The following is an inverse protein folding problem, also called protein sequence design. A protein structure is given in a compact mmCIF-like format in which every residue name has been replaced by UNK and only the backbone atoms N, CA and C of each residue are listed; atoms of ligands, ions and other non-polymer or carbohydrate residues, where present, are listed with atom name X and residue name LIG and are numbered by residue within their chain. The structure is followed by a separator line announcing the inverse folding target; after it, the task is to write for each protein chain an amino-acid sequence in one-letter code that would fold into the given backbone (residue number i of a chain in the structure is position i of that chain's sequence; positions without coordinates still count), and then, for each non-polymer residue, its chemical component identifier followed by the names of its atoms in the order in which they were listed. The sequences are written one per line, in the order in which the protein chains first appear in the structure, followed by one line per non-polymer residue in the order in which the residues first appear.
data_IF_798028887723
#
_entry.id   IF_798028887723
#
_cell.length_a   1.000
_cell.length_b   1.000
_cell.length_c   1.000
_cell.angle_alpha   90.00
_cell.angle_beta   90.00
_cell.angle_gamma   90.00
#
_symmetry.space_group_name_H-M   'P 1'
#
loop_
_entity.id
_entity.type
_entity.pdbx_description
1 polymer ?
#
# COMPACT_ATOMS: atom_id res chain seq x y z
N UNK A 1 -23.96 0.96 14.50
CA UNK A 1 -23.14 0.27 15.76
C UNK A 1 -22.14 1.45 15.44
N UNK A 2 -21.13 1.49 16.58
CA UNK A 2 -19.77 1.97 16.47
C UNK A 2 -18.81 1.09 15.70
N UNK A 3 -17.89 1.78 14.60
CA UNK A 3 -17.00 1.03 14.21
C UNK A 3 -16.21 0.97 14.78
N UNK A 4 -16.28 -0.68 15.09
CA UNK A 4 -14.92 -1.22 16.46
C UNK A 4 -13.81 -1.17 15.64
N UNK A 5 -13.13 -0.82 14.48
CA UNK A 5 -11.74 -0.69 13.63
C UNK A 5 -11.67 0.38 14.31
N UNK A 6 -12.32 1.41 14.01
CA UNK A 6 -11.70 2.89 14.37
C UNK A 6 -11.33 2.98 15.57
N UNK A 7 -12.34 2.48 16.15
CA UNK A 7 -12.26 2.72 18.00
C UNK A 7 -10.64 1.93 18.46
N UNK A 8 -10.44 0.67 17.50
CA UNK A 8 -9.47 0.17 17.73
C UNK A 8 -8.11 0.83 17.28
N UNK A 9 -8.33 0.94 16.18
CA UNK A 9 -6.91 2.16 15.74
C UNK A 9 -6.79 3.21 16.59
N UNK A 10 -7.69 3.79 17.14
CA UNK A 10 -7.61 5.34 18.46
C UNK A 10 -6.10 4.53 19.67
N UNK A 11 -6.17 3.32 19.65
CA UNK A 11 -5.27 3.36 20.89
C UNK A 11 -4.19 2.71 20.05
N UNK A 12 -3.75 2.39 18.63
CA UNK A 12 -2.50 2.57 18.16
C UNK A 12 -2.17 3.70 17.10
N UNK A 13 -2.82 3.93 16.65
CA UNK A 13 -2.09 5.55 16.11
C UNK A 13 -1.93 6.80 17.03
N UNK A 14 -0.60 7.90 15.86
CA UNK A 14 -1.22 9.32 16.85
C UNK A 14 -2.39 9.61 16.53
N UNK A 15 -2.75 10.60 17.83
CA UNK A 15 -3.97 11.19 17.29
C UNK A 15 -4.29 12.37 16.13
N UNK A 16 -3.21 13.29 15.78
CA UNK A 16 -3.16 13.32 14.39
C UNK A 16 -3.58 12.69 12.92
N UNK A 17 -2.89 11.05 13.31
CA UNK A 17 -3.05 9.95 11.93
C UNK A 17 -4.90 9.67 12.81
N UNK A 18 -4.98 9.23 13.53
CA UNK A 18 -6.00 9.02 13.87
C UNK A 18 -7.50 10.37 13.90
N UNK A 19 -7.27 11.55 13.59
CA UNK A 19 -8.18 12.27 13.51
C UNK A 19 -8.42 12.36 11.93
N UNK A 20 -7.39 12.01 11.25
CA UNK A 20 -7.57 11.98 9.60
C UNK A 20 -8.91 10.89 9.61
N UNK A 21 -8.49 9.68 9.99
CA UNK A 21 -9.15 8.14 9.79
C UNK A 21 -10.68 8.51 10.14
N UNK A 22 -10.64 9.39 11.17
CA UNK A 22 -12.46 9.95 11.62
C UNK A 22 -13.53 10.72 10.50
N UNK A 23 -12.60 11.24 9.48
CA UNK A 23 -13.09 11.67 7.99
C UNK A 23 -13.93 10.76 7.50
N UNK A 24 -13.68 9.22 7.52
CA UNK A 24 -13.56 8.75 6.58
C UNK A 24 -15.00 7.60 7.50
N UNK A 25 -16.18 7.26 6.53
CA UNK A 25 -17.02 6.51 7.37
C UNK A 25 -17.18 5.15 6.90
N UNK A 26 -16.22 4.59 5.92
CA UNK A 26 -16.57 3.33 5.21
C UNK A 26 -15.71 2.28 6.17
N UNK A 27 -16.37 1.13 6.90
CA UNK A 27 -15.79 0.46 7.66
C UNK A 27 -14.70 -0.16 7.48
N UNK A 28 -15.06 -1.17 5.99
CA UNK A 28 -13.74 -1.79 5.43
C UNK A 28 -12.96 -1.35 5.10
N UNK A 29 -12.11 0.54 5.11
CA UNK A 29 -11.32 1.02 5.18
C UNK A 29 -10.42 0.99 6.28
N UNK A 30 -10.99 1.13 7.51
CA UNK A 30 -10.56 1.01 8.50
C UNK A 30 -10.09 -0.59 9.19
N UNK A 31 -10.72 -1.09 8.81
CA UNK A 31 -10.71 -3.01 9.03
C UNK A 31 -9.09 -3.19 8.31
N UNK A 32 -9.04 -2.86 6.95
CA UNK A 32 -7.99 -2.53 6.19
C UNK A 32 -6.52 -2.56 6.41
N UNK A 33 -6.70 -1.00 6.77
CA UNK A 33 -5.67 -0.72 7.47
C UNK A 33 -5.32 -1.24 8.68
N UNK A 34 -6.27 -1.93 10.25
CA UNK A 34 -6.30 -2.55 11.44
C UNK A 34 -5.30 -3.87 10.99
N UNK A 35 -5.36 -4.20 10.51
CA UNK A 35 -5.27 -6.02 9.79
C UNK A 35 -3.70 -5.72 9.07
N UNK A 36 -3.57 -4.71 8.32
CA UNK A 36 -2.23 -4.23 8.05
C UNK A 36 -1.10 -4.20 9.08
N UNK A 37 -1.36 -3.01 9.64
CA UNK A 37 -0.68 -2.62 11.17
C UNK A 37 -0.37 -4.60 11.77
N UNK A 38 -1.32 -4.84 12.26
CA UNK A 38 -1.62 -5.93 12.79
C UNK A 38 -0.55 -7.18 12.24
N UNK A 39 -0.62 -7.25 10.89
CA UNK A 39 -0.15 -8.66 10.37
C UNK A 39 1.43 -8.06 9.90
N UNK A 40 1.91 -6.66 9.60
CA UNK A 40 3.29 -5.91 9.33
C UNK A 40 3.97 -5.95 10.21
N UNK A 41 3.12 -5.20 11.43
CA UNK A 41 4.13 -4.66 12.84
C UNK A 41 4.56 -3.62 12.46
N UNK A 42 4.34 -2.51 11.91
CA UNK A 42 4.90 -0.89 11.83
C UNK A 42 5.31 -0.67 12.81
N UNK A 43 6.57 0.38 12.98
CA UNK A 43 7.02 0.91 14.17
C UNK A 43 5.91 2.17 14.36
N UNK A 44 5.69 2.98 13.19
CA UNK A 44 4.76 4.18 13.33
C UNK A 44 4.00 4.19 12.08
N UNK A 45 2.70 4.93 12.20
CA UNK A 45 1.75 4.34 10.82
C UNK A 45 1.34 6.35 10.34
N UNK A 46 1.58 6.59 8.96
CA UNK A 46 1.60 7.69 8.93
C UNK A 46 0.43 7.54 7.54
N UNK A 47 -0.77 8.51 7.89
CA UNK A 47 -1.64 8.50 6.98
C UNK A 47 -1.59 9.91 5.82
N UNK A 48 -1.61 9.51 4.68
CA UNK A 48 -1.58 10.18 4.33
C UNK A 48 -2.91 11.34 3.47
N UNK A 49 -3.10 12.83 3.69
CA UNK A 49 -4.43 13.57 3.95
C UNK A 49 -4.87 13.88 2.53
N UNK A 50 -3.65 13.89 1.59
CA UNK A 50 -3.50 14.87 0.47
C UNK A 50 -2.99 16.23 0.35
N UNK A 51 -2.84 16.92 1.50
CA UNK A 51 -2.38 18.05 1.87
C UNK A 51 -0.83 18.32 1.17
N UNK A 52 -0.66 19.80 0.47
CA UNK A 52 0.56 19.51 0.25
C UNK A 52 2.12 19.51 0.57
N UNK A 53 1.83 19.66 2.60
CA UNK A 53 2.69 19.41 3.57
C UNK A 53 3.00 17.80 3.40
N UNK A 54 1.95 17.38 3.36
CA UNK A 54 2.10 15.80 2.99
C UNK A 54 3.10 15.25 2.22
N UNK A 55 2.42 15.52 0.96
CA UNK A 55 2.80 15.23 -0.15
C UNK A 55 4.31 15.42 -0.19
N UNK A 56 4.87 17.01 0.03
CA UNK A 56 5.95 17.32 -0.15
C UNK A 56 7.20 16.36 1.27
N UNK A 57 6.21 16.11 2.64
CA UNK A 57 6.62 14.88 3.36
C UNK A 57 7.40 13.57 2.73
N UNK A 58 6.52 13.01 1.93
CA UNK A 58 6.64 11.86 1.42
C UNK A 58 7.68 11.64 0.16
N UNK A 59 8.07 12.74 -0.76
CA UNK A 59 9.07 13.01 -1.69
C UNK A 59 10.08 13.41 -0.46
N UNK A 60 10.26 13.72 0.35
CA UNK A 60 11.14 14.11 1.20
C UNK A 60 12.15 12.78 2.80
N UNK A 61 11.20 12.48 2.63
CA UNK A 61 11.38 11.04 3.01
C UNK A 61 11.97 9.90 2.15
N UNK A 62 11.50 10.15 0.92
CA UNK A 62 11.84 8.88 -0.12
C UNK A 62 13.52 9.48 0.03
N UNK A 63 14.06 10.66 -0.11
CA UNK A 63 15.48 11.27 -0.43
C UNK A 63 16.34 10.86 0.99
N UNK A 64 15.29 11.56 2.57
CA UNK A 64 16.19 11.41 3.79
C UNK A 64 16.50 9.81 3.56
N UNK A 65 15.36 8.83 3.81
CA UNK A 65 15.84 7.01 3.81
C UNK A 65 16.71 6.80 2.81
N UNK A 66 16.72 7.81 2.00
CA UNK A 66 18.01 7.02 0.30
C UNK A 66 17.25 5.95 -0.23
N UNK A 67 16.07 5.99 -0.01
CA UNK A 67 15.16 5.66 -1.44
C UNK A 67 15.49 6.05 -2.57
N UNK A 68 15.48 7.53 -2.35
CA UNK A 68 15.65 8.17 -3.59
C UNK A 68 17.33 8.69 -3.71
N UNK A 69 17.58 9.77 -4.48
CA UNK A 69 18.62 10.73 -4.44
C UNK A 69 18.25 12.11 -5.11
N UNK A 70 18.25 12.99 -4.91
CA UNK A 70 17.69 14.34 -5.76
C UNK A 70 18.98 15.24 -6.13
N UNK A 71 20.79 13.98 -5.85
CA UNK A 71 21.47 14.44 -6.98
C UNK A 71 21.71 14.33 -8.22
N UNK A 72 20.06 15.64 -8.95
CA UNK A 72 19.73 15.67 -10.80
C UNK A 72 20.02 17.34 -10.64
N UNK A 73 20.26 17.75 -12.02
CA UNK A 73 20.69 19.15 -12.25
C UNK A 73 19.10 19.83 -12.37
N UNK A 74 17.97 18.89 -12.58
CA UNK A 74 16.51 19.32 -12.73
C UNK A 74 16.19 19.48 -11.02
N UNK A 75 15.38 20.68 -11.13
CA UNK A 75 14.78 21.14 -9.63
C UNK A 75 14.12 20.37 -9.48
N UNK A 76 13.60 19.60 -8.32
CA UNK A 76 12.49 18.53 -8.18
C UNK A 76 12.61 17.15 -8.69
N UNK A 77 13.35 16.82 -9.41
CA UNK A 77 13.72 15.63 -9.69
C UNK A 77 14.50 14.88 -9.09
N UNK A 78 14.40 13.62 -8.58
CA UNK A 78 14.82 12.46 -7.97
C UNK A 78 14.95 11.19 -8.62
N UNK A 79 15.74 10.19 -8.36
CA UNK A 79 16.02 9.11 -9.29
C UNK A 79 15.89 8.07 -7.98
N UNK A 80 16.03 6.93 -8.37
CA UNK A 80 15.56 5.51 -7.56
C UNK A 80 16.86 4.58 -8.58
N UNK A 81 17.47 3.48 -8.06
CA UNK A 81 18.08 2.33 -8.41
C UNK A 81 17.70 1.18 -8.33
N UNK A 82 16.91 0.01 -8.62
CA UNK A 82 16.33 -1.11 -8.06
C UNK A 82 17.55 -1.92 -8.28
N UNK A 83 17.68 -3.06 -7.28
CA UNK A 83 18.50 -3.92 -7.22
C UNK A 83 18.98 -4.85 -8.73
N UNK A 84 19.47 -5.50 -9.58
CA UNK A 84 19.69 -5.97 -10.42
C UNK A 84 18.85 -7.46 -10.69
N UNK A 85 18.11 -7.76 -9.58
CA UNK A 85 17.08 -8.90 -9.45
C UNK A 85 15.73 -8.78 -9.51
N UNK A 86 15.34 -7.39 -9.78
CA UNK A 86 14.19 -6.38 -9.87
C UNK A 86 14.17 -5.37 -10.91
N UNK A 87 14.41 -5.63 -12.11
CA UNK A 87 14.50 -4.86 -13.08
C UNK A 87 13.03 -4.46 -14.21
N UNK A 88 11.97 -5.31 -13.56
CA UNK A 88 10.79 -5.70 -14.25
C UNK A 88 10.23 -6.61 -14.31
N UNK A 89 9.04 -6.34 -14.24
CA UNK A 89 8.12 -7.17 -13.82
C UNK A 89 7.80 -8.78 -14.07
N UNK A 90 8.12 -9.34 -12.60
CA UNK A 90 8.39 -11.11 -13.10
C UNK A 90 6.53 -11.53 -13.09
N UNK A 91 6.55 -12.32 -14.36
CA UNK A 91 5.55 -12.83 -14.70
C UNK A 91 5.36 -14.39 -13.65
N UNK A 92 6.45 -15.15 -13.11
CA UNK A 92 6.89 -16.33 -12.22
C UNK A 92 5.81 -16.33 -10.95
N UNK A 93 6.45 -14.91 -10.43
CA UNK A 93 6.27 -15.26 -9.02
C UNK A 93 4.69 -13.96 -8.57
N UNK A 94 4.30 -13.56 -9.96
CA UNK A 94 2.79 -13.11 -10.21
C UNK A 94 1.46 -14.05 -10.51
N UNK A 95 0.79 -14.62 -9.40
CA UNK A 95 -0.18 -15.30 -9.40
C UNK A 95 -1.88 -14.65 -9.45
N UNK A 96 -2.89 -15.49 -9.58
CA UNK A 96 -4.36 -14.90 -8.91
C UNK A 96 -4.66 -15.92 -8.29
N UNK A 97 -5.01 -15.54 -6.96
CA UNK A 97 -5.83 -16.33 -6.01
C UNK A 97 -6.79 -17.28 -6.41
N UNK A 98 -7.17 -18.16 -6.34
CA UNK A 98 -8.36 -18.97 -6.98
C UNK A 98 -8.73 -19.65 -6.06
N UNK A 99 -10.53 -19.88 -5.95
CA UNK A 99 -11.23 -20.63 -4.61
C UNK A 99 -10.88 -22.10 -5.07
N UNK A 100 -11.17 -22.45 -4.37
CA UNK A 100 -11.40 -24.53 -4.67
C UNK A 100 -12.27 -24.73 -5.38
N UNK A 101 -11.94 -25.61 -6.53
CA UNK A 101 -12.49 -25.96 -7.56
C UNK A 101 -13.15 -24.91 -8.52
N UNK A 102 -12.58 -23.62 -8.44
CA UNK A 102 -12.80 -23.05 -9.85
C UNK A 102 -11.67 -22.65 -10.56
N UNK A 103 -11.07 -22.41 -11.61
CA UNK A 103 -9.78 -22.11 -12.33
C UNK A 103 -10.46 -20.92 -13.22
N UNK A 104 -9.20 -20.01 -13.47
CA UNK A 104 -9.23 -19.39 -14.61
C UNK A 104 -8.64 -19.73 -15.75
N UNK A 105 -8.86 -18.35 -16.76
CA UNK A 105 -7.27 -19.20 -18.29
C UNK A 105 -6.26 -19.69 -17.81
N UNK A 106 -5.92 -20.80 -18.41
CA UNK A 106 -4.59 -21.31 -17.98
C UNK A 106 -3.68 -20.38 -18.81
N UNK A 107 -3.29 -19.25 -19.43
CA UNK A 107 -2.66 -18.51 -19.90
C UNK A 107 -2.55 -17.72 -18.45
N UNK A 108 -3.10 -17.50 -17.42
CA UNK A 108 -3.39 -16.66 -16.21
C UNK A 108 -2.40 -17.76 -15.12
N UNK A 109 -1.34 -17.42 -14.50
CA UNK A 109 -0.63 -18.25 -13.28
C UNK A 109 -1.76 -17.92 -12.59
N UNK A 110 -1.64 -19.09 -11.35
CA UNK A 110 -2.51 -19.05 -10.42
C UNK A 110 -2.44 -19.81 -9.48
N UNK A 111 -2.98 -20.10 -7.96
CA UNK A 111 -2.73 -21.07 -7.24
C UNK A 111 -3.90 -20.82 -6.47
N UNK A 112 -4.35 -21.78 -5.78
CA UNK A 112 -5.80 -22.09 -4.38
C UNK A 112 -5.40 -20.75 -3.71
N UNK A 113 -6.22 -20.33 -3.32
CA UNK A 113 -6.96 -18.99 -2.49
C UNK A 113 -5.81 -19.20 -1.16
N UNK A 114 -6.53 -20.08 -0.27
CA UNK A 114 -6.18 -20.35 0.89
C UNK A 114 -4.55 -20.71 0.91
N UNK A 115 -3.97 -21.43 -0.48
CA UNK A 115 -2.92 -21.64 -0.21
C UNK A 115 -1.88 -20.60 -0.50
N UNK A 116 -2.41 -19.52 -1.36
CA UNK A 116 -1.71 -18.33 -1.60
C UNK A 116 -1.48 -17.29 -0.30
N UNK A 117 -3.04 -17.18 0.39
CA UNK A 117 -2.62 -16.54 1.11
C UNK A 117 -2.06 -16.59 2.04
N UNK A 118 -2.18 -18.53 2.89
CA UNK A 118 -0.90 -18.47 3.96
C UNK A 118 0.37 -18.03 3.51
N UNK A 119 0.76 -18.46 2.11
CA UNK A 119 2.18 -18.11 1.89
C UNK A 119 2.42 -16.53 2.17
N UNK A 120 1.66 -15.50 1.47
CA UNK A 120 1.85 -13.89 1.67
C UNK A 120 1.62 -13.58 2.16
N UNK A 121 0.77 -14.10 3.64
CA UNK A 121 0.56 -13.56 4.88
C UNK A 121 1.42 -14.27 5.87
N UNK A 122 2.61 -15.14 5.91
CA UNK A 122 3.97 -15.68 5.96
C UNK A 122 5.14 -14.58 5.60
N UNK A 123 5.21 -14.23 4.59
CA UNK A 123 5.78 -13.45 4.33
C UNK A 123 5.75 -11.84 4.49
N UNK A 124 4.69 -11.31 4.56
CA UNK A 124 4.16 -9.91 4.90
C UNK A 124 4.05 -9.82 6.79
N UNK A 125 4.41 -11.38 7.18
CA UNK A 125 4.60 -10.98 8.76
C UNK A 125 5.55 -10.71 9.13
N UNK A 126 5.73 -9.24 10.37
CA UNK A 126 6.43 -8.62 10.84
C UNK A 126 7.61 -7.77 9.65
N UNK A 127 7.14 -7.61 8.42
CA UNK A 127 7.83 -7.04 7.38
C UNK A 127 8.40 -5.52 7.72
N UNK A 128 7.22 -4.89 8.29
CA UNK A 128 7.82 -3.33 8.51
C UNK A 128 8.06 -3.13 10.00
N UNK A 129 8.98 -4.04 10.52
CA UNK A 129 9.06 -3.94 11.87
C UNK A 129 10.26 -2.36 12.06
N UNK A 130 10.21 -1.62 12.49
CA UNK A 130 11.22 -0.55 12.50
C UNK A 130 11.27 0.60 11.79
N UNK A 131 10.10 0.59 10.98
CA UNK A 131 9.30 0.69 9.62
C UNK A 131 8.00 1.85 9.75
N UNK A 132 8.00 3.38 9.04
CA UNK A 132 6.94 3.31 8.93
C UNK A 132 6.09 3.07 8.29
N UNK A 133 4.49 2.86 8.50
CA UNK A 133 3.72 2.13 7.14
C UNK A 133 3.03 3.71 6.90
N UNK A 134 3.31 3.83 5.34
CA UNK A 134 2.52 4.97 4.79
C UNK A 134 1.03 4.67 4.25
N UNK A 135 0.19 5.03 4.60
CA UNK A 135 -1.24 4.90 3.82
C UNK A 135 -1.22 5.93 3.35
N UNK A 136 -1.84 4.91 1.73
CA UNK A 136 -2.18 6.00 0.33
C UNK A 136 -3.32 6.27 0.13
N UNK A 137 -4.30 6.89 -0.31
CA UNK A 137 -5.71 7.20 -0.49
C UNK A 137 -5.62 7.63 -2.17
N UNK A 138 -6.24 6.72 -3.47
CA UNK A 138 -5.90 7.40 -4.12
C UNK A 138 -7.30 7.34 -5.55
N UNK A 139 -7.38 7.44 -6.33
CA UNK A 139 -8.64 7.49 -7.41
C UNK A 139 -7.98 7.28 -8.82
N UNK A 140 -8.79 5.77 -9.59
CA UNK A 140 -8.47 5.30 -10.70
C UNK A 140 -9.93 6.21 -11.67
N UNK A 141 -9.09 6.79 -12.62
CA UNK A 141 -10.29 7.66 -13.33
C UNK A 141 -10.12 8.91 -12.78
N UNK A 142 -11.35 10.15 -13.18
CA UNK A 142 -11.11 11.51 -12.97
C UNK A 142 -11.75 11.38 -11.39
N UNK A 143 -11.11 12.14 -10.63
CA UNK A 143 -12.19 12.31 -9.64
C UNK A 143 -13.56 12.86 -9.51
N UNK A 144 -14.51 12.28 -8.41
CA UNK A 144 -15.69 12.79 -8.71
C UNK A 144 -16.46 12.75 -9.86
N UNK A 145 -16.08 11.39 -10.71
CA UNK A 145 -16.68 10.73 -11.57
C UNK A 145 -17.47 9.62 -11.24
N UNK A 146 -18.69 8.98 -11.63
CA UNK A 146 -19.27 8.67 -11.19
C UNK A 146 -18.49 6.77 -11.53
N UNK A 147 -18.01 7.20 -12.60
CA UNK A 147 -17.11 5.97 -12.87
C UNK A 147 -15.35 5.84 -12.53
N UNK A 148 -15.43 6.74 -11.51
CA UNK A 148 -14.06 6.77 -10.65
C UNK A 148 -14.29 5.19 -9.74
N UNK A 149 -12.54 5.34 -9.35
CA UNK A 149 -12.92 3.98 -9.01
C UNK A 149 -11.70 4.16 -7.88
N UNK A 150 -12.05 3.81 -5.93
CA UNK A 150 -11.38 4.09 -5.18
C UNK A 150 -10.50 2.82 -4.70
N UNK A 151 -9.40 3.80 -4.73
CA UNK A 151 -7.91 2.55 -4.27
C UNK A 151 -6.91 3.39 -3.44
N UNK A 152 -6.91 2.28 -2.97
CA UNK A 152 -6.29 2.73 -1.29
C UNK A 152 -4.84 1.13 -0.79
N UNK A 153 -3.63 1.86 -0.59
CA UNK A 153 -2.12 1.27 -0.42
C UNK A 153 -1.65 1.78 0.78
N UNK A 154 -1.19 0.52 1.24
CA UNK A 154 -0.92 0.06 2.64
C UNK A 154 1.17 -0.17 2.40
N UNK A 155 2.13 0.73 2.74
CA UNK A 155 3.25 0.38 2.03
C UNK A 155 4.32 0.65 2.95
N UNK A 156 5.30 0.20 3.12
CA UNK A 156 6.46 0.59 3.78
C UNK A 156 7.72 1.27 3.21
N UNK A 157 7.54 1.43 1.65
CA UNK A 157 8.28 2.38 1.07
C UNK A 157 8.14 3.75 0.83
N UNK A 158 8.77 4.55 0.84
CA UNK A 158 8.66 5.93 0.41
C UNK A 158 8.88 6.46 -0.95
N UNK A 159 9.61 5.52 -1.60
CA UNK A 159 9.90 5.40 -2.69
C UNK A 159 8.42 5.65 -3.40
N UNK A 160 7.65 4.32 -3.10
CA UNK A 160 6.79 3.91 -3.79
C UNK A 160 4.99 4.65 -3.69
N UNK A 161 5.79 5.54 -2.14
CA UNK A 161 4.53 6.23 -2.15
C UNK A 161 4.24 7.53 -2.97
N UNK A 162 5.81 7.90 -3.30
CA UNK A 162 6.45 9.07 -4.24
C UNK A 162 5.88 8.83 -5.21
N UNK A 163 6.32 7.20 -5.55
CA UNK A 163 5.66 7.22 -7.20
C UNK A 163 4.30 7.24 -7.65
N UNK A 164 3.55 6.33 -6.47
CA UNK A 164 2.00 6.62 -6.51
C UNK A 164 1.32 7.93 -6.56
N UNK A 165 2.02 9.06 -6.12
CA UNK A 165 1.51 10.24 -5.99
C UNK A 165 1.47 10.75 -7.52
N UNK A 166 2.34 10.19 -8.27
CA UNK A 166 3.11 10.89 -9.62
C UNK A 166 2.13 9.90 -10.76
N UNK A 167 1.59 8.47 -10.30
CA UNK A 167 0.66 7.93 -11.34
C UNK A 167 -0.51 7.59 -11.17
N UNK A 168 -1.28 8.41 -9.71
CA UNK A 168 -2.31 8.60 -9.67
C UNK A 168 -2.96 9.92 -9.31
N UNK A 169 -4.58 9.78 -8.93
CA UNK A 169 -5.24 10.48 -8.61
C UNK A 169 -5.11 10.52 -6.81
N UNK A 170 -5.27 11.86 -6.16
CA UNK A 170 -5.53 12.26 -5.13
C UNK A 170 -6.55 11.68 -4.87
N UNK A 171 -6.73 10.78 -3.59
CA UNK A 171 -8.47 10.10 -3.10
C UNK A 171 -8.71 9.87 -1.57
N UNK A 172 -7.87 10.70 -0.89
CA UNK A 172 -8.21 10.90 0.65
C UNK A 172 -9.67 12.25 0.23
N UNK A 173 -9.87 13.03 -0.24
CA UNK A 173 -11.06 13.49 -0.37
C UNK A 173 -12.12 12.84 -0.50
N UNK A 174 -11.90 11.78 -1.60
CA UNK A 174 -12.94 10.46 -2.54
C UNK A 174 -13.42 9.83 -1.11
N UNK A 175 -12.70 9.11 -0.19
CA UNK A 175 -12.71 8.21 0.90
C UNK A 175 -13.69 9.23 1.96
N UNK A 176 -13.63 10.83 2.23
CA UNK A 176 -13.99 11.52 2.75
C UNK A 176 -15.38 11.36 2.84
N UNK A 177 -15.80 11.37 1.56
CA UNK A 177 -16.99 11.46 0.94
C UNK A 177 -17.94 10.20 0.65
N UNK A 178 -17.02 9.44 0.62
CA UNK A 178 -17.57 7.57 0.20
C UNK A 178 -18.55 7.24 1.65
N UNK A 179 -19.70 6.76 1.93
CA UNK A 179 -20.87 6.37 2.57
C UNK A 179 -21.26 4.85 2.22
N UNK A 180 -21.48 4.14 3.28
CA UNK A 180 -22.34 2.65 2.84
C UNK A 180 -21.39 1.88 2.67
N UNK A 181 -21.72 0.31 1.95
CA UNK A 181 -21.06 -0.25 1.67
C UNK A 181 -20.71 0.26 0.41
N UNK A 182 -18.88 0.21 0.27
CA UNK A 182 -18.12 0.61 -1.21
C UNK A 182 -17.31 -0.30 -0.91
N UNK A 183 -17.07 -0.59 -2.39
CA UNK A 183 -15.97 -1.25 -2.48
C UNK A 183 -14.94 -0.36 -3.23
N UNK A 184 -13.32 -0.89 -2.60
CA UNK A 184 -12.32 -0.15 -3.26
C UNK A 184 -10.98 -0.96 -3.97
N UNK A 185 -10.26 -0.93 -4.85
CA UNK A 185 -8.91 -1.50 -4.71
C UNK A 185 -7.64 -1.45 -3.30
N UNK A 186 -7.71 -2.26 -2.79
CA UNK A 186 -6.78 -2.46 -1.31
C UNK A 186 -5.83 -3.17 -1.48
N UNK A 187 -4.72 -2.66 -1.46
CA UNK A 187 -3.40 -2.96 -2.06
C UNK A 187 -2.43 -3.32 -0.25
N UNK A 188 -1.68 -4.42 -0.38
CA UNK A 188 -0.72 -4.29 0.92
C UNK A 188 0.62 -4.57 0.16
N UNK A 189 1.77 -3.87 0.32
CA UNK A 189 3.01 -3.46 -0.14
C UNK A 189 4.00 -3.90 1.35
N UNK A 190 5.02 -4.65 0.53
CA UNK A 190 5.84 -4.37 2.09
C UNK A 190 7.19 -4.25 0.93
N UNK A 191 8.32 -3.90 0.82
CA UNK A 191 9.85 -4.15 0.46
C UNK A 191 10.48 -5.58 0.92
N UNK A 192 9.90 -5.78 1.95
CA UNK A 192 10.73 -6.51 3.03
C UNK A 192 12.36 -5.91 3.45
N UNK A 193 12.54 -7.35 3.99
CA UNK A 193 14.03 -6.39 4.33
C UNK A 193 15.36 -5.91 3.34
N UNK A 194 15.88 -4.46 2.99
CA UNK A 194 16.60 -4.32 2.14
C UNK A 194 18.11 -4.00 3.01
N UNK A 195 18.70 -3.55 1.65
CA UNK A 195 20.52 -3.60 1.80
C UNK A 195 20.95 -1.98 2.18
N UNK A 196 21.79 -2.02 2.48
CA UNK A 196 22.62 -0.81 2.31
C UNK A 196 22.25 0.45 1.30
N UNK A 197 21.93 -0.07 0.34
CA UNK A 197 21.69 0.57 -1.23
C UNK A 197 19.72 0.60 -1.69
N UNK A 198 19.44 0.11 -0.39
CA UNK A 198 17.87 0.39 -0.52
C UNK A 198 17.09 -0.64 -1.76
N UNK A 199 17.42 -1.70 -1.56
CA UNK A 199 16.76 -2.50 -2.39
C UNK A 199 17.11 -3.78 -1.91
N UNK A 200 15.65 -4.36 -2.11
CA UNK A 200 15.35 -6.02 -1.67
C UNK A 200 16.51 -7.01 -1.23
N UNK A 201 16.85 -7.49 0.25
CA UNK A 201 17.47 -8.47 0.42
C UNK A 201 17.33 -9.82 0.06
N UNK A 202 15.94 -9.94 -0.43
CA UNK A 202 14.71 -11.50 -0.36
C UNK A 202 15.01 -11.35 -1.49
N UNK A 203 15.31 -10.77 -2.80
CA UNK A 203 14.35 -10.90 -3.41
C UNK A 203 13.91 -12.08 -4.54
N UNK A 204 14.22 -13.59 -3.75
CA UNK A 204 14.02 -14.53 -3.77
C UNK A 204 12.50 -15.02 -2.99
N UNK A 205 12.11 -13.92 -2.58
CA UNK A 205 10.80 -14.33 -1.75
C UNK A 205 10.02 -13.10 -2.40
N UNK A 206 10.13 -12.93 -3.59
CA UNK A 206 9.00 -11.34 -3.85
C UNK A 206 7.77 -12.36 -4.45
N UNK A 207 6.51 -11.80 -4.29
CA UNK A 207 5.27 -12.04 -4.49
C UNK A 207 4.48 -11.31 -5.28
N UNK A 208 3.51 -11.15 -6.01
CA UNK A 208 2.72 -10.59 -6.80
C UNK A 208 0.93 -11.20 -6.12
N UNK A 209 0.87 -11.26 -5.78
CA UNK A 209 -1.05 -12.20 -5.67
C UNK A 209 -1.90 -11.53 -5.73
N UNK A 210 -3.18 -11.47 -6.42
CA UNK A 210 -3.85 -10.64 -7.01
C UNK A 210 -5.56 -11.97 -6.60
N UNK A 211 -5.48 -11.11 -5.32
CA UNK A 211 -7.11 -11.61 -5.18
C UNK A 211 -8.13 -11.47 -5.75
N UNK A 212 -9.14 -11.79 -6.63
CA UNK A 212 -10.53 -11.08 -7.07
C UNK A 212 -11.79 -11.25 -6.36
N UNK A 213 -11.30 -12.18 -5.30
CA UNK A 213 -12.47 -12.63 -4.24
C UNK A 213 -13.03 -12.02 -3.07
N UNK A 214 -13.85 -11.17 -2.78
CA UNK A 214 -13.98 -10.13 -1.90
C UNK A 214 -14.63 -11.14 -0.67
#
# INVERSE_FOLDING_TARGET
MKNQFLVALRKILKESEYKKLEKISVPKVHQFILDAIQLCNPSDVFICSDTPDEIAHIKNMAIVSKEESSALLIPGHTFHFDGPQDQGRDREVTKFLVPKGESLSPALNQIDRDEGLKEIFALLRNSMVGKTMIVRFLVLGPANSEFAIPCMECTDSWYVSHTVDLLYRNGFPTFSQLSGDVDFFATLHSAGELDENMVSKNYDKKRIYIDYTK
#
